data_IF_797247689690
#
_entry.id   IF_797247689690
#
_cell.length_a   1.000
_cell.length_b   1.000
_cell.length_c   1.000
_cell.angle_alpha   90.00
_cell.angle_beta   90.00
_cell.angle_gamma   90.00
#
_symmetry.space_group_name_H-M   'P 1'
#
loop_
_entity.id
_entity.type
_entity.pdbx_description
1 polymer ?
#
# COMPACT_ATOMS: atom_id res chain seq x y z
N UNK A 1 37.62 -2.63 1.68
CA UNK A 1 36.77 -1.42 1.99
C UNK A 1 35.66 -2.04 2.83
N UNK A 2 35.39 -1.03 3.77
CA UNK A 2 33.86 -1.58 5.06
C UNK A 2 33.60 -0.29 4.68
N UNK A 3 31.90 -0.75 4.32
CA UNK A 3 31.17 0.83 4.48
C UNK A 3 30.48 0.39 5.48
N UNK A 4 30.07 1.37 6.45
CA UNK A 4 28.56 1.01 7.51
C UNK A 4 27.33 1.59 6.99
N UNK A 5 26.54 0.55 6.95
CA UNK A 5 25.32 0.36 6.76
C UNK A 5 24.12 0.25 8.57
N UNK A 6 23.81 1.52 8.51
CA UNK A 6 23.25 1.86 9.80
C UNK A 6 21.74 1.75 9.57
N UNK A 7 20.77 2.05 10.59
CA UNK A 7 19.42 1.70 10.41
C UNK A 7 18.96 3.37 10.39
N UNK A 8 18.44 3.51 9.16
CA UNK A 8 17.74 4.29 9.25
C UNK A 8 16.58 4.94 9.66
N UNK A 9 15.59 6.16 9.88
CA UNK A 9 14.46 6.50 9.82
C UNK A 9 13.27 6.44 8.81
N UNK A 10 14.22 6.53 7.75
CA UNK A 10 13.26 6.82 7.21
C UNK A 10 14.29 5.66 5.41
N UNK A 11 13.73 4.34 5.09
CA UNK A 11 14.50 3.43 4.13
C UNK A 11 15.00 4.38 2.77
N UNK A 12 14.54 5.20 2.62
CA UNK A 12 14.95 5.93 1.49
C UNK A 12 15.82 6.82 1.42
N UNK A 13 16.45 6.89 2.40
CA UNK A 13 17.76 8.12 2.58
C UNK A 13 19.05 6.85 2.64
N UNK A 14 18.28 5.61 2.80
CA UNK A 14 19.92 4.71 2.38
C UNK A 14 21.45 4.98 1.48
N UNK A 15 20.26 5.26 -0.26
CA UNK A 15 20.98 5.52 -1.34
C UNK A 15 21.93 7.01 -1.13
N UNK A 16 21.44 7.54 -0.21
CA UNK A 16 22.10 9.38 -0.14
C UNK A 16 23.53 9.00 1.39
N UNK A 17 22.72 8.15 2.15
CA UNK A 17 24.20 7.84 3.21
C UNK A 17 25.21 6.97 2.98
N UNK A 18 24.61 6.06 1.67
CA UNK A 18 25.85 5.24 1.34
C UNK A 18 26.94 6.11 0.29
N UNK A 19 26.12 6.94 -0.64
CA UNK A 19 26.79 7.64 -1.58
C UNK A 19 28.13 8.29 -1.04
N UNK A 20 27.68 9.00 0.57
CA UNK A 20 28.32 10.02 1.39
C UNK A 20 29.31 9.29 2.03
N UNK A 21 29.82 7.90 1.99
CA UNK A 21 30.50 7.14 2.10
C UNK A 21 31.27 6.46 0.78
N UNK A 22 31.20 7.42 -0.34
CA UNK A 22 31.93 6.62 -1.25
C UNK A 22 31.32 5.36 -1.82
N UNK A 23 30.62 4.71 -1.50
CA UNK A 23 29.72 3.68 -1.96
C UNK A 23 30.04 3.27 -3.72
N UNK A 24 29.28 4.20 -4.18
CA UNK A 24 29.46 3.67 -5.85
C UNK A 24 31.02 4.15 -6.65
N UNK A 25 31.82 5.01 -5.90
CA UNK A 25 33.03 5.05 -6.11
C UNK A 25 33.85 3.50 -5.74
N UNK A 26 33.26 3.46 -4.68
CA UNK A 26 34.09 1.69 -4.43
C UNK A 26 34.03 1.11 -5.20
N UNK A 27 32.69 0.90 -5.67
CA UNK A 27 31.92 -0.22 -5.98
C UNK A 27 32.50 -0.44 -7.67
N UNK A 28 32.48 0.71 -8.39
CA UNK A 28 33.04 0.74 -8.96
C UNK A 28 34.69 0.45 -9.90
N UNK A 29 35.35 1.05 -8.91
CA UNK A 29 36.74 0.88 -8.96
C UNK A 29 37.19 -0.73 -8.46
N UNK A 30 36.19 -1.30 -7.85
CA UNK A 30 36.43 -3.20 -8.00
C UNK A 30 36.43 -3.40 -8.90
N UNK A 31 35.09 -3.42 -9.65
CA UNK A 31 34.52 -3.91 -10.75
C UNK A 31 35.29 -3.32 -11.89
N UNK A 32 36.36 -2.32 -11.46
CA UNK A 32 36.53 -2.06 -12.69
C UNK A 32 35.85 -1.09 -13.96
N UNK A 33 34.28 -0.70 -13.55
CA UNK A 33 33.46 0.60 -14.71
C UNK A 33 34.07 1.95 -14.16
N UNK A 34 34.25 2.56 -15.17
CA UNK A 34 34.26 4.17 -15.72
C UNK A 34 32.87 4.34 -15.49
N UNK A 35 32.01 5.45 -14.25
CA UNK A 35 31.11 5.88 -14.60
C UNK A 35 31.17 7.46 -14.43
N UNK A 36 30.03 8.41 -14.13
CA UNK A 36 30.18 9.72 -13.74
C UNK A 36 29.99 9.66 -12.64
N UNK A 37 30.24 11.00 -11.75
CA UNK A 37 29.83 10.73 -10.36
C UNK A 37 27.96 10.88 -10.43
N UNK A 38 27.25 10.04 -9.26
CA UNK A 38 26.32 9.90 -9.44
C UNK A 38 25.23 11.20 -8.89
N UNK A 39 24.25 11.49 -9.58
CA UNK A 39 23.51 12.71 -9.48
C UNK A 39 22.29 12.08 -8.79
N UNK A 40 21.88 12.68 -7.52
CA UNK A 40 21.01 11.99 -6.46
C UNK A 40 20.10 13.39 -6.35
N UNK A 41 19.98 14.35 -7.66
CA UNK A 41 19.37 15.38 -6.62
C UNK A 41 17.74 15.32 -6.26
N UNK A 42 17.08 14.94 -7.55
CA UNK A 42 15.65 14.30 -7.62
C UNK A 42 15.39 13.31 -6.49
N UNK A 43 16.59 12.56 -6.08
CA UNK A 43 16.43 11.38 -4.98
C UNK A 43 16.17 12.39 -3.74
N UNK A 44 17.18 13.49 -3.40
CA UNK A 44 17.46 14.06 -2.20
C UNK A 44 15.87 14.82 -2.31
N UNK A 45 15.32 15.62 -3.18
CA UNK A 45 14.29 16.46 -2.87
C UNK A 45 13.10 15.42 -2.88
N UNK A 46 13.12 13.83 -3.29
CA UNK A 46 12.10 12.90 -2.81
C UNK A 46 11.70 12.70 -1.44
N UNK A 47 13.41 12.26 -0.93
CA UNK A 47 13.07 12.34 0.90
C UNK A 47 13.08 13.59 0.84
N UNK A 48 13.31 14.32 1.14
CA UNK A 48 12.58 16.04 1.64
C UNK A 48 11.52 16.13 1.49
N UNK A 49 10.84 15.49 0.37
CA UNK A 49 9.21 15.39 0.33
C UNK A 49 9.31 15.00 1.82
N UNK A 50 9.00 13.04 1.85
CA UNK A 50 8.90 12.20 2.62
C UNK A 50 8.82 12.64 4.22
N UNK A 51 10.03 13.73 4.36
CA UNK A 51 10.13 13.77 5.55
C UNK A 51 9.54 15.07 6.10
N UNK A 52 8.56 15.98 5.29
CA UNK A 52 7.98 17.11 5.29
C UNK A 52 6.78 17.12 4.99
N UNK A 53 6.12 15.63 4.63
CA UNK A 53 4.74 15.11 4.58
C UNK A 53 3.89 15.99 5.24
N UNK A 54 3.24 16.61 4.81
CA UNK A 54 1.84 17.28 5.86
C UNK A 54 0.80 16.74 5.73
N UNK A 55 0.27 16.22 5.07
CA UNK A 55 -1.20 15.42 4.55
C UNK A 55 -1.00 14.45 5.65
N UNK A 56 -2.47 13.57 5.74
CA UNK A 56 -2.52 12.49 6.34
C UNK A 56 -3.59 11.89 5.84
N UNK A 57 -3.58 10.74 5.39
CA UNK A 57 -4.79 9.73 4.92
C UNK A 57 -4.87 8.58 5.30
N UNK A 58 -5.89 8.07 5.59
CA UNK A 58 -5.66 6.72 6.59
C UNK A 58 -6.47 5.57 5.10
N UNK A 59 -5.94 4.70 4.72
CA UNK A 59 -6.67 4.25 3.79
C UNK A 59 -6.41 2.49 4.46
N UNK A 60 -7.39 1.47 4.67
CA UNK A 60 -8.11 0.55 4.79
C UNK A 60 -7.74 -0.12 3.69
N UNK A 61 -6.41 -1.44 4.27
CA UNK A 61 -5.80 -2.42 3.13
C UNK A 61 -7.11 -3.50 3.53
N UNK A 62 -7.93 -4.12 3.23
CA UNK A 62 -8.88 -5.38 3.18
C UNK A 62 -8.52 -6.57 2.85
N UNK A 63 -7.68 -7.47 3.43
CA UNK A 63 -7.41 -8.81 2.57
C UNK A 63 -7.57 -9.95 3.66
N UNK A 64 -6.70 -10.74 2.66
CA UNK A 64 -6.82 -12.44 3.67
C UNK A 64 -5.63 -12.48 4.35
N UNK A 65 -4.26 -11.82 4.33
CA UNK A 65 -3.22 -12.41 4.29
C UNK A 65 -2.11 -10.91 4.99
N UNK A 66 -3.64 -10.70 5.80
CA UNK A 66 -2.96 -9.22 6.56
C UNK A 66 -2.00 -9.47 7.92
N UNK A 67 -2.37 -10.53 7.95
CA UNK A 67 -1.35 -11.40 9.48
C UNK A 67 0.40 -11.30 8.91
N UNK A 68 0.40 -11.27 7.76
CA UNK A 68 1.71 -11.43 6.92
C UNK A 68 1.44 -10.01 6.18
N UNK A 69 2.44 -9.08 6.85
CA UNK A 69 2.74 -7.54 6.03
C UNK A 69 3.05 -7.61 4.47
N UNK A 70 4.32 -8.79 4.40
CA UNK A 70 4.76 -9.06 3.20
C UNK A 70 3.96 -9.43 2.02
N UNK A 71 2.95 -9.94 2.40
CA UNK A 71 1.98 -10.45 1.25
C UNK A 71 1.54 -9.31 0.60
N UNK A 72 1.40 -8.10 0.99
CA UNK A 72 1.41 -7.15 0.62
C UNK A 72 1.98 -6.02 0.66
N UNK A 73 3.38 -6.11 0.39
CA UNK A 73 4.22 -4.72 0.40
C UNK A 73 4.42 -3.90 -1.06
N UNK A 74 4.18 -5.07 -1.88
CA UNK A 74 3.92 -4.08 -3.19
C UNK A 74 2.56 -3.17 -3.41
N UNK A 75 1.88 -3.49 -2.84
CA UNK A 75 0.73 -3.03 -2.59
C UNK A 75 0.67 -1.67 -1.75
N UNK A 76 1.68 -1.57 -0.32
CA UNK A 76 1.72 -0.78 0.81
C UNK A 76 2.71 -0.02 0.13
N UNK A 77 3.62 -0.41 -0.58
CA UNK A 77 4.79 0.59 -0.88
C UNK A 77 3.96 1.23 -2.15
N UNK A 78 3.33 0.63 -2.87
CA UNK A 78 2.74 1.60 -4.09
C UNK A 78 2.00 2.89 -3.39
N UNK A 79 1.19 2.45 -2.25
CA UNK A 79 0.13 3.45 -1.52
C UNK A 79 1.07 4.69 -0.93
N UNK A 80 2.36 4.21 -0.40
CA UNK A 80 3.23 5.02 0.13
C UNK A 80 4.43 6.07 -1.04
N UNK A 81 4.12 5.07 -1.99
CA UNK A 81 4.67 6.11 -3.28
C UNK A 81 3.76 7.13 -3.68
N UNK A 82 2.65 6.75 -3.92
CA UNK A 82 1.58 8.10 -4.10
C UNK A 82 1.71 9.13 -3.04
N UNK A 83 1.99 8.80 -1.75
CA UNK A 83 1.50 9.54 -0.85
C UNK A 83 2.90 10.70 -0.81
N UNK A 84 4.38 10.11 -1.34
CA UNK A 84 5.60 11.20 -1.65
C UNK A 84 4.78 12.12 -2.58
N UNK A 85 4.40 11.52 -3.35
CA UNK A 85 3.96 12.14 -4.89
C UNK A 85 2.94 13.25 -4.30
N UNK A 86 2.15 13.23 -3.47
CA UNK A 86 0.83 14.13 -2.70
C UNK A 86 1.84 14.43 -1.76
N UNK A 87 2.59 14.38 -1.20
CA UNK A 87 3.31 15.40 0.05
C UNK A 87 2.24 15.31 0.98
N UNK A 88 1.95 13.62 1.38
CA UNK A 88 0.71 13.31 2.15
C UNK A 88 1.30 11.42 2.50
N UNK A 89 1.34 11.38 4.06
CA UNK A 89 1.28 10.22 4.90
C UNK A 89 0.35 9.43 4.41
N UNK A 90 0.72 8.42 4.19
CA UNK A 90 -0.55 7.15 4.25
C UNK A 90 -0.46 6.59 5.39
N UNK A 91 -1.33 6.40 6.28
CA UNK A 91 -1.77 5.53 7.29
C UNK A 91 -2.40 4.41 6.71
N UNK A 92 -1.98 3.03 6.95
CA UNK A 92 -2.40 1.75 6.04
C UNK A 92 -2.68 1.37 7.45
N UNK A 93 -4.14 1.15 7.38
CA UNK A 93 -4.84 0.36 8.50
C UNK A 93 -5.21 -0.87 7.88
N UNK A 94 -4.79 -2.47 8.56
CA UNK A 94 -5.00 -3.39 7.80
C UNK A 94 -5.78 -4.23 8.51
N UNK A 95 -6.76 -4.52 7.69
CA UNK A 95 -8.03 -5.04 8.05
C UNK A 95 -8.02 -6.35 7.88
N UNK A 96 -8.15 -7.41 8.56
CA UNK A 96 -8.44 -9.35 8.03
C UNK A 96 -9.80 -9.05 8.12
N UNK A 97 -10.20 -9.54 6.86
CA UNK A 97 -11.46 -9.71 6.02
C UNK A 97 -12.61 -10.74 6.64
N UNK A 98 -11.61 -11.43 7.25
CA UNK A 98 -12.45 -12.62 7.80
C UNK A 98 -13.15 -12.42 9.17
N UNK A 99 -12.64 -10.70 10.00
CA UNK A 99 -13.14 -10.06 10.68
C UNK A 99 -14.33 -9.20 10.62
N UNK A 100 -14.53 -9.61 9.80
CA UNK A 100 -15.40 -7.87 9.00
C UNK A 100 -17.00 -8.81 9.41
N UNK A 101 -17.63 -7.90 10.12
CA UNK A 101 -19.04 -8.24 9.88
C UNK A 101 -20.13 -7.27 9.71
N UNK A 102 -21.51 -7.37 9.64
CA UNK A 102 -22.22 -6.11 9.57
C UNK A 102 -22.25 -5.28 10.74
N UNK A 103 -22.40 -5.72 11.85
CA UNK A 103 -22.25 -5.27 13.13
C UNK A 103 -20.76 -4.34 13.36
N UNK A 104 -19.80 -4.75 12.90
CA UNK A 104 -18.56 -4.45 13.33
C UNK A 104 -18.06 -3.00 12.18
N UNK A 105 -18.61 -3.22 10.95
CA UNK A 105 -17.86 -2.94 9.44
C UNK A 105 -17.98 -0.95 9.74
N UNK A 106 -18.67 -0.25 10.95
CA UNK A 106 -18.77 0.90 11.06
C UNK A 106 -17.90 1.41 11.91
N UNK A 107 -17.28 0.63 12.77
CA UNK A 107 -16.71 0.92 13.62
C UNK A 107 -15.07 0.31 12.84
N UNK A 108 -15.05 -0.08 12.25
CA UNK A 108 -13.59 -0.45 11.40
C UNK A 108 -13.60 0.05 10.30
N UNK A 109 -14.46 0.81 9.75
CA UNK A 109 -14.21 1.34 8.25
C UNK A 109 -14.62 2.70 8.29
N UNK A 110 -15.68 3.30 9.17
CA UNK A 110 -16.12 4.70 9.16
C UNK A 110 -14.86 5.59 9.25
N UNK A 111 -14.23 5.30 9.88
CA UNK A 111 -12.37 6.50 10.15
C UNK A 111 -11.68 6.34 8.82
N UNK A 112 -11.84 5.50 8.02
CA UNK A 112 -11.00 5.85 7.18
C UNK A 112 -11.39 6.29 5.96
N UNK A 113 -10.60 6.94 5.09
CA UNK A 113 -10.38 7.96 3.94
C UNK A 113 -10.12 7.28 2.47
N UNK A 114 -10.32 6.25 2.66
CA UNK A 114 -10.43 5.26 1.60
C UNK A 114 -9.97 3.67 1.70
N UNK A 115 -10.22 2.86 1.31
CA UNK A 115 -10.22 1.48 1.12
C UNK A 115 -9.32 0.67 -0.21
N UNK A 116 -8.63 -0.21 0.10
CA UNK A 116 -7.83 -1.04 -1.03
C UNK A 116 -8.59 -2.32 -0.44
N UNK A 117 -8.59 -3.25 -1.28
CA UNK A 117 -8.83 -4.43 -1.59
C UNK A 117 -7.93 -5.00 -2.61
N UNK A 118 -6.68 -5.93 -1.90
CA UNK A 118 -5.85 -6.26 -2.70
C UNK A 118 -6.84 -7.73 -3.54
N UNK A 119 -5.23 -8.51 -4.57
CA UNK A 119 -5.69 -9.95 -4.88
C UNK A 119 -5.56 -10.88 -3.68
N UNK A 120 -6.11 -12.02 -3.97
CA UNK A 120 -6.03 -13.20 -3.13
C UNK A 120 -6.69 -14.58 -4.33
N UNK A 121 -6.55 -15.40 -3.77
CA UNK A 121 -7.25 -16.66 -4.21
C UNK A 121 -7.99 -17.37 -2.51
N UNK A 122 -8.95 -18.16 -3.29
CA UNK A 122 -10.06 -19.26 -2.41
C UNK A 122 -10.96 -18.36 -1.95
N UNK A 123 -11.79 -19.16 -1.50
CA UNK A 123 -12.83 -18.78 -0.99
C UNK A 123 -13.04 -17.99 0.84
N UNK A 124 -12.13 -18.08 1.33
CA UNK A 124 -11.69 -17.00 3.36
C UNK A 124 -12.13 -16.16 2.38
N UNK A 125 -12.74 -15.65 3.70
CA UNK A 125 -12.49 -14.05 3.91
C UNK A 125 -13.54 -13.33 2.44
N UNK A 126 -13.82 -14.24 1.53
CA UNK A 126 -14.86 -13.24 0.20
C UNK A 126 -15.97 -12.33 1.22
N UNK A 127 -16.42 -12.96 2.16
CA UNK A 127 -18.15 -12.45 2.74
C UNK A 127 -17.64 -10.90 3.43
N UNK A 128 -16.06 -10.65 3.93
CA UNK A 128 -16.17 -10.01 4.74
C UNK A 128 -15.42 -8.52 3.43
N UNK A 129 -14.49 -8.92 2.53
CA UNK A 129 -14.53 -8.02 1.32
C UNK A 129 -15.52 -7.63 0.48
N UNK A 130 -16.63 -8.03 0.68
CA UNK A 130 -18.03 -7.87 -0.07
C UNK A 130 -19.05 -7.22 0.41
N UNK A 131 -18.53 -7.02 2.20
CA UNK A 131 -19.22 -6.40 3.65
C UNK A 131 -18.48 -5.27 3.56
N UNK A 132 -17.02 -5.16 3.15
CA UNK A 132 -15.74 -4.04 2.92
C UNK A 132 -16.64 -2.95 1.38
N UNK A 133 -16.73 -3.33 0.21
CA UNK A 133 -17.19 -2.96 -0.76
C UNK A 133 -18.75 -2.55 -0.72
N UNK A 134 -19.54 -2.95 0.29
CA UNK A 134 -21.06 -3.09 0.63
C UNK A 134 -20.83 -1.57 1.27
N UNK A 135 -20.33 -1.34 2.40
CA UNK A 135 -19.68 -0.19 3.15
C UNK A 135 -19.32 0.98 2.39
N UNK A 136 -18.66 1.08 1.77
CA UNK A 136 -17.57 1.76 1.04
C UNK A 136 -18.69 2.51 -0.30
N UNK A 137 -19.21 1.78 -0.79
CA UNK A 137 -20.52 2.00 -2.03
C UNK A 137 -21.49 2.79 -1.12
N UNK A 138 -22.05 2.00 -0.47
CA UNK A 138 -23.27 2.88 0.65
C UNK A 138 -22.59 4.23 1.21
N UNK A 139 -21.32 4.34 1.72
CA UNK A 139 -21.12 5.64 2.80
C UNK A 139 -20.19 6.43 1.52
N UNK A 140 -20.46 6.00 0.15
CA UNK A 140 -19.48 7.08 -0.70
C UNK A 140 -18.04 7.00 -0.30
N UNK A 141 -17.38 6.07 0.24
CA UNK A 141 -15.93 5.78 1.05
C UNK A 141 -15.12 5.48 -0.47
N UNK A 142 -13.74 6.10 -1.19
CA UNK A 142 -13.27 5.72 -1.89
C UNK A 142 -12.71 4.24 -2.16
N UNK A 143 -13.12 3.73 -3.03
CA UNK A 143 -12.75 2.02 -2.90
C UNK A 143 -11.99 1.85 -4.61
N UNK A 144 -11.00 1.01 -4.19
CA UNK A 144 -9.95 0.53 -5.50
C UNK A 144 -10.04 -1.08 -5.62
N UNK A 145 -10.37 -2.16 -5.83
CA UNK A 145 -10.34 -3.41 -6.27
C UNK A 145 -9.29 -3.94 -6.78
N UNK A 146 -8.44 -4.44 -6.73
CA UNK A 146 -6.63 -5.06 -7.58
C UNK A 146 -7.44 -6.46 -7.49
N UNK A 147 -7.09 -7.27 -9.07
CA UNK A 147 -7.54 -7.98 -9.23
C UNK A 147 -9.15 -9.33 -8.49
N UNK A 148 -8.49 -9.64 -7.55
CA UNK A 148 -9.69 -9.91 -6.35
C UNK A 148 -10.91 -8.77 -6.26
N UNK A 149 -10.30 -8.09 -5.75
CA UNK A 149 -10.62 -6.73 -5.20
C UNK A 149 -12.15 -6.22 -6.42
N UNK A 150 -11.45 -6.33 -7.48
CA UNK A 150 -12.14 -5.86 -8.89
C UNK A 150 -13.46 -6.85 -8.82
N UNK A 151 -13.23 -7.53 -8.34
CA UNK A 151 -14.17 -8.95 -8.83
C UNK A 151 -15.13 -8.70 -7.46
N UNK A 152 -15.08 -8.85 -6.51
CA UNK A 152 -15.15 -8.50 -5.16
C UNK A 152 -16.33 -7.10 -5.37
N UNK A 153 -16.12 -6.19 -5.70
CA UNK A 153 -16.59 -4.47 -6.47
C UNK A 153 -18.30 -5.41 -7.37
N UNK A 154 -17.85 -6.03 -7.89
CA UNK A 154 -18.55 -6.21 -9.68
C UNK A 154 -19.77 -7.38 -8.50
N UNK A 155 -18.93 -8.48 -7.84
CA UNK A 155 -20.29 -9.41 -6.98
C UNK A 155 -21.34 -8.32 -6.15
N UNK A 156 -20.87 -7.26 -5.24
CA UNK A 156 -21.32 -6.86 -4.17
C UNK A 156 -22.14 -6.06 -5.14
N UNK A 157 -21.97 -5.37 -6.19
CA UNK A 157 -23.03 -4.26 -7.21
C UNK A 157 -23.90 -5.05 -7.56
N UNK A 158 -23.83 -6.45 -7.74
CA UNK A 158 -24.18 -7.45 -8.51
C UNK A 158 -25.58 -7.44 -7.58
N UNK A 159 -24.71 -8.15 -6.39
CA UNK A 159 -25.52 -8.81 -5.49
C UNK A 159 -27.09 -7.58 -4.64
N UNK A 160 -26.10 -6.93 -4.40
CA UNK A 160 -26.97 -5.72 -3.61
C UNK A 160 -27.60 -4.68 -4.31
N UNK A 161 -26.98 -4.39 -5.39
CA UNK A 161 -27.35 -3.31 -6.26
C UNK A 161 -28.57 -3.69 -7.33
N UNK A 162 -28.02 -4.25 -8.15
CA UNK A 162 -28.68 -5.09 -9.24
C UNK A 162 -29.45 -6.09 -9.01
N UNK A 163 -29.68 -6.95 -7.78
CA UNK A 163 -30.25 -8.31 -7.21
C UNK A 163 -30.34 -9.09 -7.80
N UNK A 164 -29.27 -9.22 -8.16
CA UNK A 164 -28.13 -11.02 -8.65
C UNK A 164 -27.89 -11.49 -7.72
N UNK A 165 -28.97 -12.54 -7.15
CA UNK A 165 -28.97 -13.46 -6.23
C UNK A 165 -27.66 -14.29 -5.65
N UNK A 166 -27.46 -14.57 -7.35
CA UNK A 166 -26.35 -15.93 -7.26
C UNK A 166 -25.11 -15.34 -7.87
N UNK A 167 -24.49 -14.07 -8.17
CA UNK A 167 -23.28 -13.16 -8.52
C UNK A 167 -22.35 -14.12 -7.30
N UNK A 168 -21.29 -14.64 -8.25
CA UNK A 168 -20.14 -15.27 -7.45
C UNK A 168 -18.76 -15.18 -8.62
N UNK A 169 -17.36 -15.38 -8.22
CA UNK A 169 -16.58 -15.70 -8.34
C UNK A 169 -16.15 -16.78 -8.69
N UNK A 170 -16.37 -17.51 -9.99
CA UNK A 170 -16.29 -18.65 -10.02
C UNK A 170 -15.17 -19.44 -9.81
#
# INVERSE_FOLDING_TARGET
CVIENITLPCLYEAPLMLEKANFSEVVCRELGITAPEADLHEWTEMVERIKNSTGNVKIGLVGKYVQLHDAYLSVAEAMRHAGFSLNTHIDIVWIDSETLTEENCMERLGELDGIIIPGGFGQRGIEGMILAAKFARENGLPYLGICLGMQIAVIEYASNAAGITDAHSG
#
